data_IF_015891583986
#
_entry.id   IF_015891583986
#
_cell.length_a   1.000
_cell.length_b   1.000
_cell.length_c   1.000
_cell.angle_alpha   90.00
_cell.angle_beta   90.00
_cell.angle_gamma   90.00
#
_symmetry.space_group_name_H-M   'P 1'
#
loop_
_entity.id
_entity.type
_entity.pdbx_description
1 polymer ?
#
# COMPACT_ATOMS: atom_id res chain seq x y z
N UNK A 1 -0.27 -17.48 -78.98
CA UNK A 1 1.00 -17.16 -78.17
C UNK A 1 0.86 -17.26 -76.88
N UNK A 2 0.73 -18.32 -76.22
CA UNK A 2 0.11 -18.53 -74.44
C UNK A 2 1.59 -18.43 -73.87
N UNK A 3 1.85 -17.05 -73.25
CA UNK A 3 2.67 -16.91 -71.88
C UNK A 3 2.09 -17.94 -70.24
N UNK A 4 2.05 -18.85 -70.51
CA UNK A 4 2.41 -19.20 -69.22
C UNK A 4 2.91 -18.46 -67.65
N UNK A 5 2.26 -17.55 -66.90
CA UNK A 5 3.01 -16.89 -65.63
C UNK A 5 3.91 -18.11 -64.99
N UNK A 6 4.83 -18.51 -64.41
CA UNK A 6 5.24 -19.37 -63.49
C UNK A 6 5.13 -19.05 -61.59
N UNK A 7 4.31 -19.64 -61.69
CA UNK A 7 3.61 -19.42 -59.95
C UNK A 7 4.88 -20.30 -59.03
N UNK A 8 5.65 -18.78 -58.40
CA UNK A 8 7.03 -19.45 -57.23
C UNK A 8 5.89 -20.07 -56.24
N UNK A 9 5.86 -21.59 -56.15
CA UNK A 9 5.43 -22.26 -54.74
C UNK A 9 6.27 -21.68 -54.03
N UNK A 10 6.85 -20.52 -53.36
CA UNK A 10 7.49 -20.39 -52.72
C UNK A 10 6.81 -21.31 -50.95
N UNK A 11 7.75 -22.34 -50.74
CA UNK A 11 7.23 -23.13 -49.86
C UNK A 11 8.68 -22.62 -48.14
N UNK A 12 7.92 -22.22 -47.04
CA UNK A 12 8.06 -21.66 -45.91
C UNK A 12 9.76 -21.79 -45.79
N UNK A 13 10.61 -21.26 -45.30
CA UNK A 13 12.08 -21.76 -44.95
C UNK A 13 12.06 -22.51 -43.64
N UNK A 14 13.31 -23.29 -43.31
CA UNK A 14 13.44 -23.58 -42.38
C UNK A 14 13.58 -22.63 -41.38
N UNK A 15 14.70 -21.71 -41.73
CA UNK A 15 15.10 -20.24 -40.80
C UNK A 15 13.87 -19.61 -40.56
N UNK A 16 13.05 -19.60 -41.20
CA UNK A 16 11.19 -18.80 -40.93
C UNK A 16 10.69 -19.61 -39.45
N UNK A 17 10.63 -20.91 -39.67
CA UNK A 17 10.08 -21.81 -38.81
C UNK A 17 10.87 -21.64 -37.48
N UNK A 18 12.33 -21.52 -37.10
CA UNK A 18 12.88 -21.30 -36.56
C UNK A 18 12.41 -19.83 -36.04
N UNK A 19 13.18 -19.12 -36.84
CA UNK A 19 12.52 -17.33 -36.33
C UNK A 19 11.41 -17.78 -35.58
N UNK A 20 10.05 -18.06 -36.02
CA UNK A 20 8.40 -17.66 -35.29
C UNK A 20 8.50 -18.79 -33.98
N UNK A 21 9.59 -19.62 -34.29
CA UNK A 21 9.59 -19.99 -32.26
C UNK A 21 10.45 -19.69 -31.45
N UNK A 22 11.05 -18.63 -31.70
CA UNK A 22 12.13 -18.39 -31.28
C UNK A 22 11.28 -17.15 -30.81
N UNK A 23 10.12 -15.60 -31.46
CA UNK A 23 9.66 -14.90 -31.01
C UNK A 23 8.59 -15.38 -30.37
N UNK A 24 8.01 -16.66 -30.21
CA UNK A 24 7.09 -17.10 -29.70
C UNK A 24 7.22 -17.59 -28.44
N UNK A 25 8.59 -17.95 -28.24
CA UNK A 25 9.12 -18.30 -26.96
C UNK A 25 9.79 -16.94 -26.20
N UNK A 26 10.08 -16.33 -26.28
CA UNK A 26 10.24 -14.91 -26.39
C UNK A 26 8.83 -14.40 -25.55
N UNK A 27 8.01 -14.06 -26.46
CA UNK A 27 7.05 -13.59 -26.23
C UNK A 27 6.10 -14.16 -25.28
N UNK A 28 5.79 -15.47 -25.14
CA UNK A 28 5.30 -16.73 -23.56
C UNK A 28 6.36 -16.02 -22.46
N UNK A 29 7.49 -15.81 -22.41
CA UNK A 29 8.26 -15.34 -21.54
C UNK A 29 8.15 -13.83 -21.11
N UNK A 30 7.94 -13.32 -21.89
CA UNK A 30 7.64 -11.87 -21.68
C UNK A 30 5.92 -12.14 -20.50
N UNK A 31 5.00 -12.52 -21.32
CA UNK A 31 3.46 -12.62 -21.29
C UNK A 31 3.90 -13.06 -19.57
N UNK A 32 4.24 -14.25 -19.00
CA UNK A 32 4.44 -15.29 -17.98
C UNK A 32 5.27 -14.29 -16.85
N UNK A 33 6.51 -13.43 -17.19
CA UNK A 33 6.72 -12.24 -16.26
C UNK A 33 5.97 -10.72 -15.90
N UNK A 34 4.77 -10.57 -16.79
CA UNK A 34 3.86 -9.80 -16.61
C UNK A 34 2.73 -9.92 -15.24
N UNK A 35 2.30 -11.19 -15.51
CA UNK A 35 1.60 -12.16 -14.97
C UNK A 35 2.06 -12.32 -13.77
N UNK A 36 3.45 -12.72 -13.58
CA UNK A 36 3.74 -12.75 -12.51
C UNK A 36 4.27 -11.19 -11.56
N UNK A 37 4.34 -9.88 -12.03
CA UNK A 37 4.72 -8.71 -12.12
C UNK A 37 2.91 -8.44 -11.54
N UNK A 38 2.23 -8.47 -11.96
CA UNK A 38 0.10 -8.51 -11.34
C UNK A 38 0.03 -9.10 -10.39
N UNK A 39 0.24 -10.51 -10.12
CA UNK A 39 0.03 -11.08 -8.89
C UNK A 39 0.51 -10.16 -7.43
N UNK A 40 2.19 -9.94 -7.93
CA UNK A 40 3.12 -9.49 -6.38
C UNK A 40 2.49 -7.66 -6.67
N UNK A 41 2.23 -7.21 -7.63
CA UNK A 41 1.27 -6.18 -7.01
C UNK A 41 -0.31 -5.78 -6.18
N UNK A 42 -0.98 -7.44 -6.92
CA UNK A 42 -2.07 -7.67 -5.77
C UNK A 42 -1.59 -7.82 -4.45
N UNK A 43 -0.63 -8.72 -3.96
CA UNK A 43 -0.09 -8.89 -2.79
C UNK A 43 0.33 -7.63 -2.34
N UNK A 44 0.74 -6.44 -2.79
CA UNK A 44 1.94 -5.69 -1.89
C UNK A 44 0.26 -4.53 -1.97
N UNK A 45 -0.82 -3.92 -2.25
CA UNK A 45 -2.28 -4.01 -2.39
C UNK A 45 -2.77 -4.52 -1.02
N UNK A 46 -2.80 -5.66 -0.52
CA UNK A 46 -3.47 -6.50 0.12
C UNK A 46 -2.78 -5.92 1.31
N UNK A 47 -1.13 -6.25 1.51
CA UNK A 47 -0.29 -5.82 2.59
C UNK A 47 -0.97 -4.19 3.33
N UNK A 48 -1.05 -3.46 2.48
CA UNK A 48 -1.22 -1.88 2.58
C UNK A 48 -3.06 -1.56 3.22
N UNK A 49 -3.77 -2.29 2.54
CA UNK A 49 -5.16 -1.98 2.89
C UNK A 49 -5.11 -3.17 4.52
N UNK A 50 -4.88 -4.05 4.96
CA UNK A 50 -4.76 -4.51 5.81
C UNK A 50 -3.84 -3.72 6.96
N UNK A 51 -2.90 -3.40 7.03
CA UNK A 51 -2.57 -2.15 7.40
C UNK A 51 -2.88 -1.25 7.99
N UNK A 52 -3.95 -0.72 6.81
CA UNK A 52 -4.80 0.41 6.75
C UNK A 52 -6.06 0.54 8.07
N UNK A 53 -6.76 -0.68 7.50
CA UNK A 53 -7.33 -1.48 8.48
C UNK A 53 -6.79 -1.47 10.24
N UNK A 54 -5.80 -1.90 10.37
CA UNK A 54 -4.81 -2.20 11.42
C UNK A 54 -5.37 -1.03 12.45
N UNK A 55 -4.71 0.23 11.98
CA UNK A 55 -4.46 1.57 11.49
C UNK A 55 -5.67 2.29 12.34
N UNK A 56 -6.39 2.06 11.34
CA UNK A 56 -7.94 2.67 12.08
C UNK A 56 -8.54 2.14 13.23
N UNK A 57 -8.29 0.57 13.02
CA UNK A 57 -8.79 -0.20 14.70
C UNK A 57 -7.90 0.57 15.68
N UNK A 58 -6.53 0.66 15.67
CA UNK A 58 -6.17 1.30 16.76
C UNK A 58 -6.32 2.86 16.90
N UNK A 59 -6.61 3.67 16.29
CA UNK A 59 -7.26 5.14 15.87
C UNK A 59 -8.61 4.93 16.95
N UNK A 60 -9.17 3.96 16.45
CA UNK A 60 -10.83 4.25 17.24
C UNK A 60 -11.06 3.54 18.13
N UNK A 61 -9.83 2.89 19.02
CA UNK A 61 -9.58 2.67 20.31
C UNK A 61 -8.78 3.41 21.29
N UNK A 62 -8.29 4.34 20.52
CA UNK A 62 -7.95 5.84 21.15
C UNK A 62 -9.13 7.15 20.99
N UNK A 63 -9.66 6.99 19.94
CA UNK A 63 -11.19 7.86 19.93
C UNK A 63 -12.19 7.79 20.98
N UNK A 64 -12.30 6.62 20.94
CA UNK A 64 -13.35 5.79 22.04
C UNK A 64 -12.98 6.74 23.01
N UNK A 65 -11.69 6.55 23.87
CA UNK A 65 -11.68 7.27 25.24
C UNK A 65 -11.89 8.49 25.21
N UNK A 66 -12.94 8.35 26.71
CA UNK A 66 -13.73 9.46 26.84
C UNK A 66 -12.86 11.04 27.53
N UNK A 67 -11.44 10.36 27.93
CA UNK A 67 -10.50 11.48 28.49
C UNK A 67 -9.07 10.49 27.48
N UNK A 68 -8.57 12.27 26.99
CA UNK A 68 -7.13 11.71 26.36
C UNK A 68 -6.08 12.96 27.54
N UNK A 69 -4.92 11.77 27.43
CA UNK A 69 -4.09 12.21 28.14
C UNK A 69 -3.11 12.22 27.70
N UNK A 70 -1.79 12.88 27.07
CA UNK A 70 -0.31 12.50 26.56
C UNK A 70 -0.21 11.52 26.92
N UNK A 71 0.49 10.61 25.84
CA UNK A 71 0.82 9.34 25.56
C UNK A 71 1.70 8.60 24.52
N UNK A 72 2.46 8.11 24.67
CA UNK A 72 2.95 7.31 23.80
C UNK A 72 2.81 5.71 23.96
N UNK A 73 2.27 4.90 22.77
CA UNK A 73 2.11 3.17 23.12
C UNK A 73 2.75 2.90 21.98
N UNK A 74 3.60 1.96 21.87
CA UNK A 74 3.94 1.08 20.91
C UNK A 74 3.80 -0.77 21.27
N UNK A 75 3.43 -1.35 20.02
CA UNK A 75 4.19 -2.78 20.10
C UNK A 75 4.00 -3.02 18.90
N UNK A 76 3.72 -4.70 19.32
CA UNK A 76 3.62 -5.74 17.88
C UNK A 76 1.88 -6.01 17.69
N UNK A 77 1.58 -6.13 16.31
CA UNK A 77 0.31 -7.04 16.28
C UNK A 77 0.25 -8.25 16.77
N UNK A 78 -0.83 -9.24 16.82
CA UNK A 78 -0.77 -10.70 17.49
C UNK A 78 0.05 -11.07 16.68
N UNK A 79 -0.21 -11.36 15.15
CA UNK A 79 0.61 -12.29 14.44
C UNK A 79 2.26 -11.67 14.15
N UNK A 80 2.63 -11.09 15.09
CA UNK A 80 3.89 -10.14 14.84
C UNK A 80 3.95 -9.39 13.20
N UNK A 81 3.26 -9.49 12.65
CA UNK A 81 3.54 -8.78 10.98
C UNK A 81 3.55 -7.41 10.93
N UNK A 82 3.25 -6.63 11.73
CA UNK A 82 2.83 -5.28 12.05
C UNK A 82 3.23 -4.46 13.40
N UNK A 83 4.32 -3.32 13.15
CA UNK A 83 4.74 -3.03 14.51
C UNK A 83 4.12 -1.32 14.72
N UNK A 84 3.32 -1.40 15.57
CA UNK A 84 2.20 -0.45 15.69
C UNK A 84 3.07 0.87 16.83
N UNK A 85 2.70 2.40 16.46
CA UNK A 85 3.06 3.23 17.49
C UNK A 85 1.59 4.17 17.32
N UNK A 86 1.03 4.45 18.80
CA UNK A 86 -0.07 5.35 18.52
C UNK A 86 0.82 6.46 19.94
N UNK A 87 0.26 8.00 18.80
CA UNK A 87 0.64 8.89 20.33
C UNK A 87 -0.57 10.20 20.08
N UNK A 88 -0.42 10.47 21.22
CA UNK A 88 -1.02 11.62 21.53
C UNK A 88 -0.40 12.44 22.43
N UNK A 89 -0.56 13.63 21.57
CA UNK A 89 -0.20 14.39 22.39
C UNK A 89 -0.91 16.45 21.92
N UNK A 90 -0.64 17.09 23.71
CA UNK A 90 -1.63 18.20 23.17
C UNK A 90 -1.28 19.15 21.71
N UNK A 91 -2.25 19.74 21.31
CA UNK A 91 -2.37 20.67 20.23
C UNK A 91 -2.33 21.89 19.89
N UNK A 92 -1.27 23.12 20.04
CA UNK A 92 -1.29 24.11 20.49
C UNK A 92 -2.32 25.00 19.52
N UNK A 93 -3.71 25.56 20.36
CA UNK A 93 -4.35 26.57 19.86
C UNK A 93 -3.54 27.73 19.83
N UNK A 94 -2.75 28.43 18.84
CA UNK A 94 -2.18 30.38 19.13
C UNK A 94 -3.31 31.07 19.15
N UNK A 95 -4.79 30.90 18.93
CA UNK A 95 -5.50 31.95 18.16
C UNK A 95 -6.85 32.27 19.51
N UNK A 96 -7.18 31.55 20.51
CA UNK A 96 -8.04 31.56 21.07
C UNK A 96 -7.68 32.71 22.56
N UNK A 97 -8.53 33.60 22.45
CA UNK A 97 -8.27 34.98 23.43
C UNK A 97 -9.15 34.03 24.55
N UNK A 98 -8.94 33.94 25.97
CA UNK A 98 -9.23 33.38 26.95
C UNK A 98 -9.79 32.01 27.07
N UNK A 99 -8.52 31.01 27.38
CA UNK A 99 -9.24 29.93 28.26
C UNK A 99 -10.22 29.24 27.76
N UNK A 100 -9.80 28.57 26.27
CA UNK A 100 -10.97 27.83 25.68
C UNK A 100 -11.36 26.55 26.48
N UNK A 101 -13.00 26.44 26.28
CA UNK A 101 -13.43 25.65 27.29
C UNK A 101 -13.13 23.81 26.68
N UNK A 102 -11.94 23.55 25.90
CA UNK A 102 -11.48 22.66 25.53
C UNK A 102 -9.77 22.41 24.80
N UNK A 103 -9.93 21.07 24.89
CA UNK A 103 -8.34 21.14 24.49
C UNK A 103 -8.53 20.03 23.50
N UNK A 104 -7.43 20.42 22.55
CA UNK A 104 -7.21 19.57 21.31
C UNK A 104 -5.78 18.76 21.30
N UNK A 105 -6.41 17.60 20.81
CA UNK A 105 -5.28 16.53 20.86
C UNK A 105 -5.11 16.24 19.69
N UNK A 106 -3.81 16.00 19.35
CA UNK A 106 -3.07 15.21 18.15
C UNK A 106 -2.71 13.56 18.52
N UNK A 107 -4.16 13.03 17.60
CA UNK A 107 -3.47 11.52 17.77
C UNK A 107 -3.20 11.08 16.45
N UNK A 108 -1.72 10.40 16.80
CA UNK A 108 -0.89 9.97 15.31
C UNK A 108 -1.14 8.27 15.65
N UNK A 109 -1.19 7.53 14.59
CA UNK A 109 -0.65 6.39 14.57
C UNK A 109 0.07 5.42 13.26
N UNK A 110 1.16 5.34 13.94
CA UNK A 110 2.02 4.74 12.54
C UNK A 110 2.21 3.39 12.72
N UNK A 111 1.77 2.64 11.60
CA UNK A 111 2.40 1.16 11.26
C UNK A 111 3.59 0.89 10.36
N UNK A 112 4.22 0.05 10.75
CA UNK A 112 5.34 -0.42 9.84
C UNK A 112 5.77 -1.69 9.64
N UNK A 113 5.99 -1.86 8.92
CA UNK A 113 6.07 -3.80 8.25
C UNK A 113 7.41 -3.56 7.51
N UNK A 114 8.35 -5.08 7.39
CA UNK A 114 8.91 -5.52 6.11
C UNK A 114 8.61 -5.76 5.28
N UNK A 115 9.01 -4.54 4.32
CA UNK A 115 8.63 -5.32 2.91
C UNK A 115 10.37 -5.62 1.84
N UNK A 116 10.08 -5.85 0.70
CA UNK A 116 11.14 -6.35 -0.27
C UNK A 116 12.59 -5.32 -0.46
N UNK A 117 12.05 -4.05 -0.25
CA UNK A 117 13.21 -2.90 -0.54
C UNK A 117 13.38 -2.05 0.79
N UNK A 118 12.69 -2.64 2.04
CA UNK A 118 13.09 -2.18 3.00
C UNK A 118 11.83 -2.02 3.95
N UNK A 119 12.08 -1.46 5.12
CA UNK A 119 10.89 -1.25 6.08
C UNK A 119 9.16 -0.41 4.63
N UNK A 120 8.44 -0.60 5.04
CA UNK A 120 7.48 -0.09 4.95
C UNK A 120 6.64 0.82 6.02
N UNK A 121 5.47 1.21 5.30
CA UNK A 121 4.74 1.72 7.03
C UNK A 121 3.59 2.80 6.09
N UNK A 122 2.92 2.83 7.14
CA UNK A 122 1.40 3.93 6.61
C UNK A 122 1.00 5.19 8.03
N UNK A 123 1.25 5.98 8.13
CA UNK A 123 1.01 6.68 9.32
C UNK A 123 -1.04 7.94 8.87
N UNK A 124 -1.77 7.77 9.98
CA UNK A 124 -2.97 8.23 10.35
C UNK A 124 -2.40 9.03 11.50
N UNK A 125 -3.39 10.36 10.92
CA UNK A 125 -3.42 11.40 12.15
C UNK A 125 -4.64 12.25 11.83
N UNK A 126 -5.63 12.54 13.25
CA UNK A 126 -6.23 13.10 13.72
C UNK A 126 -6.56 13.96 14.61
N UNK A 127 -7.96 14.88 14.71
CA UNK A 127 -7.33 16.10 15.56
C UNK A 127 -8.95 15.53 16.49
N UNK A 128 -8.62 15.53 17.78
CA UNK A 128 -10.00 15.46 18.73
C UNK A 128 -9.53 16.52 19.85
N UNK A 129 -11.11 17.03 19.71
CA UNK A 129 -11.56 18.20 20.93
C UNK A 129 -11.84 17.60 22.26
N UNK A 130 -11.87 17.59 23.32
CA UNK A 130 -12.50 16.86 24.24
C UNK A 130 -12.63 18.21 25.24
N UNK A 131 -13.77 18.43 25.31
CA UNK A 131 -14.76 19.71 26.55
C UNK A 131 -13.83 19.06 27.96
N UNK A 132 -14.07 20.58 28.44
CA UNK A 132 -12.93 20.73 30.10
C UNK A 132 -14.64 20.00 31.01
N UNK A 133 -14.69 19.13 31.55
CA UNK A 133 -15.96 18.75 32.40
C UNK A 133 -15.82 19.63 33.37
N UNK A 134 -16.46 20.96 34.29
CA UNK A 134 -16.41 21.55 34.88
C UNK A 134 -17.40 20.67 36.18
#
# INVERSE_FOLDING_TARGET
MSKKFKTFEQGFTLLEIMVAIAILGIGLLVILQLFSEGLRSVSTSDEYTAATIYAKERMAEVLTSSELTATTKEGLSENNKFQWKVEVTPYPMETVKNNPPFFVYRIKVAITWPGRLGKKGIELETLKTVVQKQ
#
